data_IF_026816179913
#
_entry.id   IF_026816179913
#
_cell.length_a   1.000
_cell.length_b   1.000
_cell.length_c   1.000
_cell.angle_alpha   90.00
_cell.angle_beta   90.00
_cell.angle_gamma   90.00
#
_symmetry.space_group_name_H-M   'P 1'
#
loop_
_entity.id
_entity.type
_entity.pdbx_description
1 polymer ?
#
# COMPACT_ATOMS: atom_id res chain seq x y z
N UNK A 1 8.23 -5.19 7.95
CA UNK A 1 7.55 -5.79 7.48
C UNK A 1 8.06 -4.48 5.77
N UNK A 2 8.51 -4.79 5.34
CA UNK A 2 8.93 -3.15 4.11
C UNK A 2 7.76 -3.91 3.47
N UNK A 3 7.29 -2.99 3.11
CA UNK A 3 5.77 -3.02 2.23
C UNK A 3 6.58 -3.23 0.49
N UNK A 4 7.63 -2.71 0.59
CA UNK A 4 8.77 -2.13 -0.73
C UNK A 4 9.22 -3.76 -1.24
N UNK A 5 8.95 -5.03 -0.84
CA UNK A 5 9.25 -6.32 -0.88
C UNK A 5 8.76 -7.45 -1.72
N UNK A 6 7.02 -6.72 -1.79
CA UNK A 6 5.82 -7.49 -2.06
C UNK A 6 5.71 -6.88 -3.37
N UNK A 7 5.13 -5.54 -2.97
CA UNK A 7 4.75 -4.63 -4.28
C UNK A 7 6.04 -4.98 -5.55
N UNK A 8 5.79 -5.44 -6.72
CA UNK A 8 7.03 -4.80 -7.66
C UNK A 8 7.44 -3.39 -7.60
N UNK A 9 8.61 -2.97 -7.69
CA UNK A 9 9.25 -1.81 -7.41
C UNK A 9 9.04 -0.92 -8.77
N UNK A 10 8.77 -1.51 -9.55
CA UNK A 10 8.48 -1.34 -11.32
C UNK A 10 7.19 -1.21 -11.56
N UNK A 11 6.12 -1.79 -10.89
CA UNK A 11 4.97 -1.42 -11.11
C UNK A 11 4.35 -0.52 -9.93
N UNK A 12 5.11 0.10 -8.79
CA UNK A 12 5.31 1.01 -8.23
C UNK A 12 5.37 2.12 -9.03
N UNK A 13 6.58 2.24 -9.49
CA UNK A 13 7.02 3.43 -10.64
C UNK A 13 6.02 3.84 -11.51
N UNK A 14 5.71 2.18 -12.34
CA UNK A 14 4.70 2.53 -13.41
C UNK A 14 3.41 3.56 -13.03
N UNK A 15 2.65 3.36 -11.75
CA UNK A 15 1.77 3.94 -10.96
C UNK A 15 2.37 5.92 -10.75
N UNK A 16 3.79 5.67 -10.27
CA UNK A 16 4.27 7.58 -9.99
C UNK A 16 4.12 7.76 -11.79
N UNK A 17 4.45 7.40 -12.32
CA UNK A 17 4.70 8.06 -14.03
C UNK A 17 3.19 8.45 -14.30
N UNK A 18 2.20 7.51 -14.08
CA UNK A 18 1.45 7.69 -14.84
C UNK A 18 0.62 8.94 -13.53
N UNK A 19 0.77 8.92 -12.27
CA UNK A 19 0.00 9.98 -11.45
C UNK A 19 0.97 11.55 -11.96
N UNK A 20 1.99 10.99 -12.56
CA UNK A 20 2.96 12.33 -13.02
C UNK A 20 2.11 13.05 -14.22
N UNK A 21 1.81 12.25 -14.89
CA UNK A 21 1.38 12.45 -16.43
C UNK A 21 -0.08 13.20 -16.21
N UNK A 22 -0.98 12.09 -14.87
CA UNK A 22 -2.14 12.40 -14.77
C UNK A 22 -2.23 13.98 -14.61
N UNK A 23 -1.17 14.85 -14.33
CA UNK A 23 -0.94 16.20 -13.11
C UNK A 23 -0.54 16.80 -14.19
N UNK A 24 0.23 16.70 -15.43
CA UNK A 24 0.49 17.72 -16.51
C UNK A 24 -0.16 17.03 -17.70
N UNK A 25 -1.25 16.18 -17.75
CA UNK A 25 -2.51 16.08 -19.02
C UNK A 25 -3.58 15.35 -18.38
N UNK A 26 -4.10 15.15 -19.37
CA UNK A 26 -5.55 14.25 -19.27
C UNK A 26 -4.84 12.96 -19.27
N UNK A 27 -4.82 11.68 -18.54
CA UNK A 27 -4.75 10.17 -19.15
C UNK A 27 -5.70 9.56 -19.99
N UNK A 28 -5.25 8.79 -20.86
CA UNK A 28 -5.72 8.31 -21.94
C UNK A 28 -7.13 7.15 -21.20
N UNK A 29 -7.91 6.57 -21.58
CA UNK A 29 -8.75 5.58 -21.49
C UNK A 29 -7.90 4.41 -21.31
N UNK A 30 -7.03 4.07 -21.78
CA UNK A 30 -6.26 2.84 -21.79
C UNK A 30 -4.92 3.29 -20.12
N UNK A 31 -4.58 4.19 -20.12
CA UNK A 31 -3.91 4.86 -18.80
C UNK A 31 -4.11 4.99 -17.94
N UNK A 32 -6.22 5.21 -17.93
CA UNK A 32 -6.61 5.05 -16.40
C UNK A 32 -6.92 3.50 -16.55
N UNK A 33 -7.10 2.84 -17.11
CA UNK A 33 -7.61 1.29 -16.88
C UNK A 33 -6.47 0.62 -16.34
N UNK A 34 -5.08 1.10 -16.93
CA UNK A 34 -3.29 0.29 -16.53
C UNK A 34 -3.57 0.85 -15.13
N UNK A 35 -3.40 2.33 -15.03
CA UNK A 35 -3.45 2.85 -13.47
C UNK A 35 -4.70 2.09 -12.09
N UNK A 36 -5.77 1.74 -12.78
CA UNK A 36 -6.86 1.41 -11.70
C UNK A 36 -6.11 -0.01 -11.56
N UNK A 37 -6.01 -1.18 -12.47
CA UNK A 37 -5.37 -2.18 -12.33
C UNK A 37 -4.62 -2.42 -11.24
N UNK A 38 -3.34 -1.88 -11.34
CA UNK A 38 -2.12 -1.22 -10.69
C UNK A 38 -2.30 -0.89 -8.95
N UNK A 39 -3.47 0.08 -9.19
CA UNK A 39 -3.84 0.67 -7.89
C UNK A 39 -4.53 -0.62 -7.06
N UNK A 40 -5.48 -1.42 -7.60
CA UNK A 40 -5.95 -2.53 -6.50
C UNK A 40 -5.39 -3.80 -6.71
N UNK A 41 -4.18 -4.43 -7.45
CA UNK A 41 -3.35 -5.14 -6.88
C UNK A 41 -2.42 -4.45 -5.85
N UNK A 42 -2.47 -3.50 -6.10
CA UNK A 42 -1.47 -2.83 -4.75
C UNK A 42 -1.74 -2.43 -3.21
N UNK A 43 -3.47 -2.26 -3.41
CA UNK A 43 -4.28 -2.17 -2.30
C UNK A 43 -3.91 -3.51 -1.83
N UNK A 44 -4.59 -4.48 -2.38
CA UNK A 44 -4.75 -5.73 -2.52
C UNK A 44 -3.67 -6.77 -1.85
N UNK A 45 -2.64 -6.54 -1.97
CA UNK A 45 -1.19 -6.49 -0.92
C UNK A 45 -1.20 -6.34 0.03
N UNK A 46 -1.15 -4.65 -0.32
CA UNK A 46 -1.22 -3.61 1.07
C UNK A 46 -1.86 -4.21 2.31
N UNK A 47 -3.46 -4.39 1.68
CA UNK A 47 -4.36 -5.24 2.99
C UNK A 47 -3.89 -6.45 3.40
N UNK A 48 -3.54 -7.45 2.57
CA UNK A 48 -2.93 -8.51 3.53
C UNK A 48 -1.74 -8.12 4.41
N UNK A 49 -0.84 -7.80 3.96
CA UNK A 49 0.54 -7.04 4.56
C UNK A 49 0.20 -6.43 6.41
N UNK A 50 -1.08 -5.58 5.80
CA UNK A 50 -1.73 -4.67 7.06
C UNK A 50 -2.60 -5.46 8.10
N UNK A 51 -3.42 -6.24 7.64
CA UNK A 51 -3.65 -7.21 8.54
C UNK A 51 -2.83 -7.95 9.18
N UNK A 52 -1.80 -8.46 8.73
CA UNK A 52 -0.42 -9.19 9.48
C UNK A 52 0.24 -8.32 10.49
N UNK A 53 -0.03 -6.87 10.09
CA UNK A 53 1.03 -6.20 10.70
C UNK A 53 -0.67 -5.67 12.04
N UNK A 54 -1.24 -5.37 12.03
CA UNK A 54 -2.91 -5.59 13.10
C UNK A 54 -2.51 -6.83 13.83
N UNK A 55 -2.35 -7.53 13.82
CA UNK A 55 -2.65 -8.78 14.43
C UNK A 55 -1.36 -9.06 15.06
N UNK A 56 -0.32 -8.06 15.29
CA UNK A 56 0.95 -8.24 15.69
C UNK A 56 0.82 -6.70 16.87
N UNK A 57 -0.39 -5.98 16.49
CA UNK A 57 -0.39 -4.89 17.80
C UNK A 57 -0.69 -5.28 18.86
N UNK A 58 0.04 -5.29 20.35
CA UNK A 58 -0.18 -5.37 21.47
C UNK A 58 -0.67 -3.97 21.88
N UNK A 59 -2.01 -4.06 22.46
CA UNK A 59 -2.41 -2.83 22.85
C UNK A 59 -1.50 -2.52 24.57
N UNK A 60 -0.81 -1.86 25.20
CA UNK A 60 -0.19 -1.52 26.15
C UNK A 60 -1.00 -0.72 27.27
N UNK A 61 -1.51 -1.02 27.80
CA UNK A 61 -2.31 -0.01 29.05
C UNK A 61 -1.00 0.43 29.90
N UNK A 62 -0.95 1.51 30.26
CA UNK A 62 -0.33 1.95 31.29
C UNK A 62 -0.40 1.49 32.85
N UNK A 63 -1.17 0.47 32.88
CA UNK A 63 -1.38 -0.11 34.21
C UNK A 63 -1.22 -1.73 34.20
N UNK A 64 0.63 -1.34 34.52
CA UNK A 64 1.09 -3.16 34.55
C UNK A 64 1.68 -2.46 36.25
N UNK A 65 0.86 -2.36 37.11
CA UNK A 65 1.47 -2.76 38.44
C UNK A 65 0.32 -3.98 38.82
N UNK A 66 1.23 -5.43 38.32
CA UNK A 66 0.77 -6.19 38.72
C UNK A 66 1.69 -6.42 40.23
N UNK A 67 1.59 -6.51 41.31
CA UNK A 67 2.30 -6.86 42.63
C UNK A 67 2.15 -8.30 42.30
N UNK A 68 3.44 -9.14 42.13
CA UNK A 68 3.82 -10.36 42.80
C UNK A 68 5.14 -10.88 42.70
#
# INVERSE_FOLDING_TARGET
>A
MDISNEFDKVKLARINELAKLAKERELTAEELKERKILREEFLANFRAGFRQQLDNITVVTPETESIN
#
